data_IF_992822693336
#
_entry.id   IF_992822693336
#
_cell.length_a   1.000
_cell.length_b   1.000
_cell.length_c   1.000
_cell.angle_alpha   90.00
_cell.angle_beta   90.00
_cell.angle_gamma   90.00
#
_symmetry.space_group_name_H-M   'P 1'
#
loop_
_entity.id
_entity.type
_entity.pdbx_description
1 polymer ?
#
# COMPACT_ATOMS: atom_id res chain seq x y z
N UNK A 1 5.46 13.85 16.76
CA UNK A 1 4.43 13.10 16.20
C UNK A 1 4.48 12.68 14.94
N UNK A 2 4.93 13.90 14.00
CA UNK A 2 5.25 13.69 12.82
C UNK A 2 6.63 12.80 12.18
N UNK A 3 7.88 12.98 13.02
CA UNK A 3 8.73 11.82 12.68
C UNK A 3 8.31 10.22 12.16
N UNK A 4 6.97 10.22 13.48
CA UNK A 4 6.75 8.86 13.52
C UNK A 4 5.91 8.65 12.33
N UNK A 5 4.81 9.03 12.01
CA UNK A 5 4.31 8.53 10.79
C UNK A 5 4.99 8.68 9.77
N UNK A 6 5.89 9.36 9.47
CA UNK A 6 7.04 9.46 8.60
C UNK A 6 7.81 7.80 8.79
N UNK A 7 8.23 7.75 10.13
CA UNK A 7 8.95 6.40 9.49
C UNK A 7 7.99 5.15 9.65
N UNK A 8 6.57 5.12 9.99
CA UNK A 8 5.57 4.35 9.82
C UNK A 8 5.19 4.28 8.22
N UNK A 9 5.45 5.67 7.82
CA UNK A 9 5.45 5.82 6.18
C UNK A 9 6.49 4.92 5.63
N UNK A 10 7.71 4.93 5.76
CA UNK A 10 8.49 4.15 5.19
C UNK A 10 9.01 2.73 5.74
N UNK A 11 8.47 2.18 6.48
CA UNK A 11 7.99 0.81 7.07
C UNK A 11 6.96 0.52 6.25
N UNK A 12 6.01 0.91 6.10
CA UNK A 12 4.93 0.61 4.99
C UNK A 12 5.28 0.32 3.21
N UNK A 13 6.42 1.14 3.02
CA UNK A 13 6.84 1.14 1.61
C UNK A 13 7.77 -0.14 1.91
N UNK A 14 8.30 -0.47 2.75
CA UNK A 14 9.48 -1.99 2.73
C UNK A 14 8.06 -2.49 2.69
N UNK A 15 6.99 -3.05 3.51
CA UNK A 15 6.12 -4.17 3.20
C UNK A 15 5.62 -4.28 1.89
N UNK A 16 5.53 -2.99 1.08
CA UNK A 16 4.88 -3.24 -0.06
C UNK A 16 5.94 -3.80 -1.04
N UNK A 17 7.20 -3.73 -0.72
CA UNK A 17 8.29 -4.21 -1.52
C UNK A 17 8.59 -5.14 -1.13
N UNK A 18 8.30 -5.66 0.06
CA UNK A 18 8.73 -7.19 0.51
C UNK A 18 7.14 -8.23 -0.23
N UNK A 19 6.27 -7.87 -0.05
CA UNK A 19 4.82 -8.21 -0.69
C UNK A 19 4.75 -8.48 -2.16
N UNK A 20 5.58 -7.76 -2.58
CA UNK A 20 5.92 -7.23 -4.63
C UNK A 20 6.82 -8.24 -4.98
N UNK A 21 7.21 -9.08 -4.34
CA UNK A 21 8.21 -10.46 -4.51
C UNK A 21 7.13 -11.62 -4.23
N UNK A 22 6.26 -11.52 -3.92
CA UNK A 22 5.65 -12.70 -3.61
C UNK A 22 4.60 -13.70 -4.81
N UNK A 23 4.10 -12.46 -5.52
CA UNK A 23 3.35 -12.75 -6.77
C UNK A 23 3.09 -11.64 -7.67
N UNK A 24 2.02 -11.80 -8.88
CA UNK A 24 1.41 -10.62 -9.69
C UNK A 24 0.91 -9.49 -9.22
N UNK A 25 1.33 -8.21 -9.56
CA UNK A 25 0.04 -7.13 -8.86
C UNK A 25 -1.67 -7.52 -9.07
N UNK A 26 -2.38 -7.24 -8.55
CA UNK A 26 -3.47 -7.16 -8.88
C UNK A 26 -4.24 -5.72 -9.04
N UNK A 27 -5.35 -6.02 -9.19
CA UNK A 27 -6.30 -4.51 -9.57
C UNK A 27 -7.37 -4.59 -9.20
N UNK A 28 -8.60 -3.56 -8.72
CA UNK A 28 -9.99 -3.59 -8.23
C UNK A 28 -10.17 -4.83 -6.91
N UNK A 29 -9.16 -5.10 -6.23
CA UNK A 29 -9.33 -5.82 -5.66
C UNK A 29 -7.62 -6.43 -4.61
N UNK A 30 -8.09 -6.51 -3.30
CA UNK A 30 -6.70 -6.53 -2.46
C UNK A 30 -5.93 -7.58 -2.67
N UNK A 31 -7.03 -8.89 -3.22
CA UNK A 31 -5.99 -10.09 -3.59
C UNK A 31 -6.89 -10.72 -4.89
N UNK A 32 -6.11 -11.36 -5.82
CA UNK A 32 -7.38 -11.97 -6.38
C UNK A 32 -6.78 -13.42 -6.53
N UNK A 33 -8.04 -14.34 -7.18
CA UNK A 33 -7.84 -15.44 -7.33
C UNK A 33 -6.88 -16.57 -7.60
N UNK A 34 -6.04 -15.95 -8.28
CA UNK A 34 -4.74 -16.38 -8.45
C UNK A 34 -3.22 -16.37 -7.12
N UNK A 35 -3.74 -15.51 -6.11
CA UNK A 35 -2.64 -15.37 -4.85
C UNK A 35 -1.96 -13.99 -5.74
N UNK A 36 -2.44 -13.19 -6.71
CA UNK A 36 -1.85 -11.65 -6.86
C UNK A 36 -2.44 -10.64 -5.69
N UNK A 37 -1.66 -9.67 -5.21
CA UNK A 37 -1.64 -8.94 -4.26
C UNK A 37 -1.92 -7.17 -5.25
N UNK A 38 -3.07 -6.41 -4.60
CA UNK A 38 -2.58 -4.84 -5.01
C UNK A 38 -1.37 -4.52 -4.34
N UNK A 39 -1.35 -2.67 -4.35
CA UNK A 39 -0.16 -2.63 -3.22
C UNK A 39 -0.57 -2.37 -2.03
N UNK A 40 -1.73 -1.98 -1.27
CA UNK A 40 -2.09 -2.27 0.07
C UNK A 40 -2.03 -4.11 0.32
N UNK A 41 -2.20 -4.62 -0.35
CA UNK A 41 -2.49 -6.07 -0.35
C UNK A 41 -1.42 -6.56 -0.19
N UNK A 42 -0.38 -5.94 -0.60
CA UNK A 42 1.36 -6.43 -0.33
C UNK A 42 1.68 -6.31 0.99
N UNK A 43 1.12 -5.13 1.55
CA UNK A 43 1.63 -4.72 2.53
C UNK A 43 1.36 -6.06 3.87
N UNK A 44 -0.15 -6.46 3.42
CA UNK A 44 -0.71 -7.20 4.04
C UNK A 44 0.20 -9.04 3.80
N UNK A 45 0.72 -8.83 2.74
CA UNK A 45 1.07 -9.90 2.65
C UNK A 45 2.38 -10.14 3.50
N UNK A 46 3.39 -8.61 3.12
CA UNK A 46 4.90 -8.33 4.13
C UNK A 46 4.75 -8.73 5.79
N UNK A 47 3.54 -8.00 5.89
CA UNK A 47 3.27 -8.21 7.59
C UNK A 47 2.83 -9.29 8.49
N UNK A 48 2.01 -10.60 7.11
CA UNK A 48 1.76 -11.84 7.74
C UNK A 48 1.91 -12.77 7.01
N UNK A 49 3.25 -12.74 6.65
CA UNK A 49 3.76 -13.69 5.70
C UNK A 49 2.76 -14.97 5.19
N UNK A 50 1.81 -14.43 4.32
CA UNK A 50 0.49 -15.01 3.72
C UNK A 50 1.16 -16.10 3.05
N UNK A 51 0.57 -17.36 3.06
CA UNK A 51 0.95 -18.43 1.92
C UNK A 51 0.73 -17.79 0.48
N UNK A 52 1.15 -18.60 -0.25
CA UNK A 52 1.31 -17.67 -2.06
C UNK A 52 0.24 -17.63 -2.91
N UNK A 53 -0.81 -19.01 -2.24
CA UNK A 53 -2.40 -18.88 -2.44
C UNK A 53 -3.20 -19.38 -1.31
N UNK A 54 -3.41 -18.24 -0.82
CA UNK A 54 -4.19 -17.22 0.34
C UNK A 54 -5.79 -17.22 -0.25
N UNK A 55 -6.36 -17.24 -1.65
CA UNK A 55 -7.10 -16.39 -2.51
C UNK A 55 -7.67 -15.59 -2.15
N UNK A 56 -8.90 -15.43 -1.89
CA UNK A 56 -9.54 -13.49 -2.23
C UNK A 56 -9.24 -13.00 -0.26
N UNK A 57 -8.56 -12.50 0.35
CA UNK A 57 -9.23 -12.24 1.58
C UNK A 57 -9.37 -10.97 1.75
N UNK A 58 -10.34 -10.20 2.59
CA UNK A 58 -10.45 -8.87 2.59
C UNK A 58 -9.61 -8.44 3.80
N UNK A 59 -8.68 -8.34 3.85
CA UNK A 59 -7.37 -7.47 4.54
C UNK A 59 -8.41 -6.72 5.72
N UNK A 60 -8.10 -6.79 7.13
CA UNK A 60 -8.62 -5.85 7.98
C UNK A 60 -7.34 -5.32 9.45
N UNK A 61 -7.42 -4.94 10.11
CA UNK A 61 -7.02 -3.90 10.99
C UNK A 61 -5.14 -3.26 10.82
N UNK A 62 -4.97 -3.00 9.48
CA UNK A 62 -3.89 -2.53 9.11
C UNK A 62 -3.50 -1.32 9.62
N UNK A 63 -4.78 -0.44 9.76
CA UNK A 63 -4.56 0.85 10.54
C UNK A 63 -4.14 0.92 12.00
N UNK A 64 -4.06 -0.29 12.39
CA UNK A 64 -3.74 -0.89 13.86
C UNK A 64 -2.05 -0.11 13.80
N UNK A 65 -1.65 -0.80 12.49
CA UNK A 65 -0.20 -1.61 12.54
C UNK A 65 0.63 0.04 12.44
N UNK A 66 -0.56 1.03 11.21
CA UNK A 66 0.31 1.54 10.58
C UNK A 66 -0.29 3.23 10.49
N UNK A 67 -1.01 3.89 11.42
CA UNK A 67 -1.43 4.97 11.74
C UNK A 67 -1.64 5.83 10.76
N UNK A 68 -0.54 6.26 9.91
CA UNK A 68 0.36 6.87 9.06
C UNK A 68 -0.77 6.64 8.00
N UNK A 69 -1.59 5.54 7.82
CA UNK A 69 -3.10 4.61 6.26
C UNK A 69 -4.11 5.99 6.81
N UNK A 70 -4.39 6.66 7.80
CA UNK A 70 -5.74 7.00 8.38
C UNK A 70 -5.04 8.63 8.48
N UNK A 71 -3.89 8.98 9.25
CA UNK A 71 -3.41 10.12 9.44
C UNK A 71 -3.34 11.06 8.67
N UNK A 72 -2.70 10.23 7.78
CA UNK A 72 -1.88 11.27 6.69
C UNK A 72 -2.57 11.68 5.35
N UNK A 73 -2.75 12.24 5.18
CA UNK A 73 -3.82 12.95 3.79
C UNK A 73 -2.92 13.49 2.73
N UNK A 74 -2.44 12.65 1.88
CA UNK A 74 -1.28 13.55 0.69
C UNK A 74 -2.46 13.67 -0.98
N UNK A 75 -2.07 14.58 -1.77
CA UNK A 75 -2.80 15.16 -2.93
C UNK A 75 -2.20 13.38 -4.07
N UNK A 76 -2.89 13.30 -4.96
CA UNK A 76 -2.87 12.06 -5.84
C UNK A 76 -1.39 13.10 -6.89
N UNK A 77 -0.12 12.21 -6.90
CA UNK A 77 0.98 12.79 -7.57
C UNK A 77 0.89 12.58 -8.91
N UNK A 78 -0.39 11.86 -10.11
CA UNK A 78 -0.30 11.88 -11.30
C UNK A 78 -1.71 13.00 -11.75
N UNK A 79 -1.57 13.89 -10.89
CA UNK A 79 -2.36 15.15 -11.56
C UNK A 79 -3.96 15.46 -11.37
N UNK A 80 -4.03 14.35 -10.70
CA UNK A 80 -5.82 14.10 -10.34
C UNK A 80 -5.61 15.45 -8.86
N UNK A 81 -7.97 15.94 -8.83
CA UNK A 81 -7.78 16.85 -7.80
C UNK A 81 -7.94 16.06 -6.63
N UNK A 82 -7.91 14.35 -6.78
CA UNK A 82 -7.91 13.52 -5.48
C UNK A 82 -7.15 14.06 -3.99
N UNK A 83 -7.52 14.67 -2.81
CA UNK A 83 -6.79 14.57 -1.81
C UNK A 83 -7.54 13.05 -0.68
N UNK A 84 -6.89 12.39 -0.07
CA UNK A 84 -6.81 11.07 0.25
C UNK A 84 -6.02 11.12 1.28
N UNK A 85 -6.65 10.22 2.65
CA UNK A 85 -6.15 9.46 3.30
C UNK A 85 -5.11 8.31 2.59
N UNK A 86 -3.36 8.03 3.25
CA UNK A 86 -2.68 6.90 2.50
C UNK A 86 -3.16 5.78 1.65
N UNK A 87 -3.78 4.79 3.02
CA UNK A 87 -4.35 3.55 3.17
C UNK A 87 -5.38 3.69 1.48
N UNK A 88 -6.28 4.85 1.33
CA UNK A 88 -7.02 4.95 -0.05
C UNK A 88 -6.56 5.50 -1.31
N UNK A 89 -5.60 6.44 -0.99
CA UNK A 89 -4.49 7.23 -2.19
C UNK A 89 -3.59 5.81 -2.47
N UNK A 90 -3.19 4.86 -1.66
CA UNK A 90 -2.35 3.73 -1.97
C UNK A 90 -3.23 2.57 -2.82
N UNK A 91 -4.51 2.77 -2.84
CA UNK A 91 -5.55 1.61 -3.91
C UNK A 91 -5.79 2.71 -4.74
N UNK A 92 -5.82 3.63 -4.80
CA UNK A 92 -6.45 4.73 -6.13
C UNK A 92 -5.03 5.00 -7.53
N UNK A 93 -3.90 5.18 -6.80
CA UNK A 93 -2.63 4.97 -7.27
C UNK A 93 -2.35 3.11 -7.48
N UNK A 94 -2.77 2.44 -7.32
CA UNK A 94 -2.49 1.10 -7.58
C UNK A 94 -3.42 1.08 -8.94
N UNK A 95 -4.92 1.19 -8.78
CA UNK A 95 -6.37 0.62 -9.70
C UNK A 95 -6.46 1.83 -10.93
N UNK A 96 -6.48 2.98 -10.60
CA UNK A 96 -7.08 4.24 -11.50
C UNK A 96 -5.40 4.71 -12.28
N UNK A 97 -4.40 4.70 -11.65
CA UNK A 97 -2.92 5.08 -12.26
C UNK A 97 -2.31 4.03 -12.65
N UNK A 98 -2.55 2.52 -12.09
CA UNK A 98 -1.54 1.72 -12.55
C UNK A 98 -0.13 1.87 -12.17
N UNK A 99 -0.05 2.25 -11.06
CA UNK A 99 1.75 2.54 -10.60
C UNK A 99 1.98 0.98 -10.05
N UNK A 100 3.10 0.74 -10.51
CA UNK A 100 3.15 -0.44 -9.57
C UNK A 100 3.16 -0.64 -8.53
N UNK A 101 3.42 -1.99 -7.76
CA UNK A 101 4.05 -1.97 -6.05
C UNK A 101 5.23 -0.88 -5.97
N UNK A 102 6.15 -0.99 -6.38
CA UNK A 102 7.40 -0.59 -6.41
C UNK A 102 7.71 0.73 -6.44
N UNK A 103 6.59 1.57 -7.53
CA UNK A 103 6.07 2.71 -7.74
C UNK A 103 5.63 3.67 -6.76
N UNK A 104 5.06 2.68 -5.95
CA UNK A 104 3.91 3.46 -5.01
C UNK A 104 5.11 3.41 -3.96
N UNK A 105 5.81 2.35 -3.60
CA UNK A 105 6.65 2.20 -2.68
C UNK A 105 7.51 3.96 -2.45
N UNK A 106 7.84 3.37 -3.68
CA UNK A 106 9.02 4.40 -3.76
C UNK A 106 8.18 6.10 -3.53
N UNK A 107 7.28 6.25 -4.22
CA UNK A 107 6.83 7.84 -3.73
C UNK A 107 6.44 8.10 -2.25
N UNK A 108 6.10 6.86 -1.46
CA UNK A 108 5.55 6.86 0.20
C UNK A 108 6.80 7.47 0.86
N UNK A 109 8.25 7.11 0.33
CA UNK A 109 9.51 6.72 0.88
C UNK A 109 10.32 8.49 0.02
N UNK A 110 9.58 8.74 -0.69
CA UNK A 110 10.02 10.58 -0.75
C UNK A 110 8.63 11.73 -0.26
N UNK A 111 7.53 11.17 -0.11
CA UNK A 111 6.54 12.08 0.75
C UNK A 111 6.13 11.68 2.08
N UNK A 112 7.27 10.67 2.48
CA UNK A 112 7.71 10.95 4.04
C UNK A 112 9.29 11.77 4.57
N UNK A 113 9.64 12.63 3.49
CA UNK A 113 11.08 13.23 3.48
C UNK A 113 10.44 14.44 3.27
N UNK A 114 9.37 14.80 2.94
CA UNK A 114 8.53 16.46 2.46
C UNK A 114 7.71 17.10 4.00
#
# INVERSE_FOLDING_TARGET
MASQLQTEQRELAEFIRAGSSHGHQCFGSYFDEKGGSCALGAVYEGVYHLPRHHGKLVPDHLERLFRCLDEVVKKCPQGCNKRLPLAPMIVHLNDDHRMTREQIAEWLVQEAST
#
